data_IF_509530787890
#
_entry.id   IF_509530787890
#
_cell.length_a   1.000
_cell.length_b   1.000
_cell.length_c   1.000
_cell.angle_alpha   90.00
_cell.angle_beta   90.00
_cell.angle_gamma   90.00
#
_symmetry.space_group_name_H-M   'P 1'
#
loop_
_entity.id
_entity.type
_entity.pdbx_description
1 polymer ?
#
# COMPACT_ATOMS: atom_id res chain seq x y z
N UNK A 1 -6.09 -50.87 27.14
CA UNK A 1 -7.07 -49.90 27.26
C UNK A 1 -6.97 -48.41 27.13
N UNK A 2 -8.39 -47.62 26.39
CA UNK A 2 -8.15 -46.47 27.28
C UNK A 2 -7.95 -45.51 26.26
N UNK A 3 -8.83 -44.25 25.58
CA UNK A 3 -9.09 -43.31 25.59
C UNK A 3 -7.94 -42.79 24.19
N UNK A 4 -7.98 -43.32 23.13
CA UNK A 4 -8.21 -42.56 21.76
C UNK A 4 -9.18 -42.55 20.68
N UNK A 5 -10.55 -43.28 21.04
CA UNK A 5 -11.53 -43.84 20.24
C UNK A 5 -12.69 -42.68 20.48
N UNK A 6 -12.60 -41.94 22.02
CA UNK A 6 -13.39 -41.02 22.23
C UNK A 6 -13.75 -39.88 21.88
N UNK A 7 -12.66 -39.03 21.22
CA UNK A 7 -12.17 -38.02 20.22
C UNK A 7 -12.75 -37.52 19.10
N UNK A 8 -12.80 -38.44 18.27
CA UNK A 8 -13.55 -38.62 17.15
C UNK A 8 -14.98 -38.41 17.06
N UNK A 9 -16.12 -38.69 18.24
CA UNK A 9 -17.24 -38.60 18.36
C UNK A 9 -17.60 -37.11 18.48
N UNK A 10 -17.35 -36.24 18.88
CA UNK A 10 -17.78 -34.83 18.69
C UNK A 10 -17.45 -33.80 18.03
N UNK A 11 -17.00 -34.23 16.31
CA UNK A 11 -17.10 -33.41 15.36
C UNK A 11 -18.38 -33.58 15.30
N UNK A 12 -19.41 -32.60 15.33
CA UNK A 12 -20.41 -32.06 15.43
C UNK A 12 -20.61 -32.34 13.95
N UNK A 13 -21.62 -32.77 13.05
CA UNK A 13 -21.77 -32.84 11.83
C UNK A 13 -22.42 -31.29 11.01
N UNK A 14 -21.13 -30.30 10.69
CA UNK A 14 -21.63 -29.41 10.30
C UNK A 14 -22.88 -29.37 9.74
N UNK A 15 -24.17 -28.91 9.80
CA UNK A 15 -25.17 -29.33 9.01
C UNK A 15 -24.91 -28.70 7.35
N UNK A 16 -25.06 -30.08 6.86
CA UNK A 16 -24.90 -29.26 5.38
C UNK A 16 -26.37 -28.84 4.67
N UNK A 17 -25.41 -27.49 4.54
CA UNK A 17 -26.56 -26.23 4.13
C UNK A 17 -26.83 -26.77 2.77
N UNK A 18 -28.44 -27.01 2.62
CA UNK A 18 -29.08 -27.25 1.51
C UNK A 18 -28.13 -26.63 0.07
N UNK A 19 -27.97 -27.61 -1.05
CA UNK A 19 -27.72 -26.81 -1.67
C UNK A 19 -28.60 -25.39 -2.74
N UNK A 20 -29.92 -25.91 -2.70
CA UNK A 20 -30.80 -25.43 -2.59
C UNK A 20 -30.69 -23.21 -1.70
N UNK A 21 -30.11 -24.02 -0.57
CA UNK A 21 -29.74 -22.48 0.49
C UNK A 21 -28.55 -21.96 0.02
N UNK A 22 -27.64 -22.11 -0.41
CA UNK A 22 -26.32 -21.89 -1.51
C UNK A 22 -26.50 -21.18 -2.36
N UNK A 23 -27.55 -21.31 -3.19
CA UNK A 23 -27.82 -21.05 -4.33
C UNK A 23 -28.75 -19.51 -3.87
N UNK A 24 -29.27 -19.94 -3.09
CA UNK A 24 -30.53 -18.38 -2.16
C UNK A 24 -29.94 -17.46 -1.73
N UNK A 25 -28.28 -18.13 -1.48
CA UNK A 25 -27.37 -16.82 -0.67
C UNK A 25 -26.59 -16.07 -1.84
N UNK A 26 -26.19 -16.78 -2.75
CA UNK A 26 -25.53 -16.67 -3.74
C UNK A 26 -26.04 -15.57 -4.99
N UNK A 27 -27.49 -15.64 -4.95
CA UNK A 27 -27.95 -14.17 -5.59
C UNK A 27 -27.96 -12.74 -5.12
N UNK A 28 -28.00 -12.59 -4.07
CA UNK A 28 -27.61 -11.61 -2.97
C UNK A 28 -26.06 -10.68 -2.45
N UNK A 29 -24.96 -11.56 -2.98
CA UNK A 29 -23.80 -11.43 -2.49
C UNK A 29 -23.10 -10.90 -4.24
N UNK A 30 -22.53 -9.78 -3.98
CA UNK A 30 -21.44 -9.66 -5.56
C UNK A 30 -20.55 -10.21 -5.68
N UNK A 31 -20.15 -10.91 -7.42
CA UNK A 31 -19.67 -11.77 -7.49
C UNK A 31 -18.33 -11.35 -7.22
N UNK A 32 -16.89 -12.25 -7.08
CA UNK A 32 -15.32 -11.84 -6.77
C UNK A 32 -15.22 -10.62 -8.05
N UNK A 33 -14.97 -10.95 -9.53
CA UNK A 33 -15.05 -10.49 -9.68
C UNK A 33 -15.79 -8.59 -10.15
N UNK A 34 -17.26 -8.40 -9.74
CA UNK A 34 -17.82 -7.68 -9.83
C UNK A 34 -17.15 -6.51 -7.79
N UNK A 35 -16.94 -7.25 -7.23
CA UNK A 35 -15.78 -6.94 -5.92
C UNK A 35 -14.56 -5.88 -6.48
N UNK A 36 -14.12 -7.02 -7.44
CA UNK A 36 -13.02 -6.51 -7.97
C UNK A 36 -12.71 -5.17 -8.95
N UNK A 37 -13.71 -5.12 -9.75
CA UNK A 37 -14.23 -4.35 -11.07
C UNK A 37 -14.72 -3.07 -9.99
N UNK A 38 -14.98 -3.02 -9.24
CA UNK A 38 -15.73 -2.05 -7.74
C UNK A 38 -15.11 -1.12 -7.18
N UNK A 39 -13.69 -1.86 -6.81
CA UNK A 39 -12.53 -1.47 -5.87
C UNK A 39 -11.59 -0.60 -7.66
N UNK A 40 -11.32 -1.46 -8.52
CA UNK A 40 -10.28 -0.83 -9.22
C UNK A 40 -11.39 0.17 -10.13
N UNK A 41 -12.90 0.33 -10.11
CA UNK A 41 -12.87 1.79 -10.37
C UNK A 41 -12.83 2.81 -9.68
N UNK A 42 -12.44 2.92 -8.57
CA UNK A 42 -11.61 4.02 -7.94
C UNK A 42 -10.39 4.74 -8.53
N UNK A 43 -10.01 6.01 -7.89
CA UNK A 43 -9.11 6.92 -8.98
C UNK A 43 -7.74 6.79 -7.95
N UNK A 44 -7.66 6.48 -6.66
CA UNK A 44 -6.05 5.90 -5.70
C UNK A 44 -5.55 7.27 -5.89
N UNK A 45 -5.71 8.47 -5.59
CA UNK A 45 -4.50 9.57 -5.90
C UNK A 45 -4.45 9.77 -4.32
N UNK A 46 -5.33 9.95 -3.64
CA UNK A 46 -5.16 10.65 -2.04
C UNK A 46 -3.56 10.13 -1.46
N UNK A 47 -3.63 8.71 -1.19
CA UNK A 47 -2.34 8.23 -0.88
C UNK A 47 -1.27 8.55 -1.46
N UNK A 48 -0.82 8.30 -2.94
CA UNK A 48 -0.13 8.74 -3.68
C UNK A 48 0.52 10.25 -3.63
N UNK A 49 -0.33 11.32 -3.64
CA UNK A 49 -0.37 12.53 -3.31
C UNK A 49 0.53 13.14 -1.88
N UNK A 50 -0.01 12.18 -0.71
CA UNK A 50 0.36 12.42 0.26
C UNK A 50 1.74 11.56 0.45
N UNK A 51 2.12 10.74 -0.31
CA UNK A 51 3.40 10.37 -0.16
C UNK A 51 4.77 11.16 -0.66
N UNK A 52 4.26 11.27 -2.20
CA UNK A 52 4.67 12.63 -2.93
C UNK A 52 5.12 13.49 -1.77
N UNK A 53 4.11 14.50 -1.15
CA UNK A 53 4.41 15.57 -0.48
C UNK A 53 5.15 15.61 0.36
N UNK A 54 5.33 14.49 1.20
CA UNK A 54 6.09 13.93 2.54
C UNK A 54 7.62 14.05 2.07
N UNK A 55 7.38 12.81 1.26
CA UNK A 55 9.04 12.39 0.73
C UNK A 55 9.35 14.03 -0.20
N UNK A 56 9.31 14.39 -0.66
CA UNK A 56 9.22 15.85 -1.07
C UNK A 56 9.93 16.99 -0.42
N UNK A 57 8.91 16.98 0.94
CA UNK A 57 10.03 17.39 2.36
C UNK A 57 10.59 17.04 3.10
N UNK A 58 10.81 15.87 2.79
CA UNK A 58 11.78 15.19 3.70
C UNK A 58 13.13 15.37 2.52
N UNK A 59 13.48 14.85 1.59
CA UNK A 59 14.59 15.54 0.31
C UNK A 59 14.67 17.08 0.36
N UNK A 60 14.24 17.80 0.18
CA UNK A 60 13.71 19.03 -0.29
C UNK A 60 14.48 19.50 1.56
N UNK A 61 13.86 19.14 3.00
CA UNK A 61 14.57 19.89 4.13
C UNK A 61 16.31 19.24 4.68
N UNK A 62 16.55 17.90 4.11
CA UNK A 62 17.79 17.22 4.05
C UNK A 62 18.86 18.44 4.44
N UNK A 63 19.53 18.91 3.77
CA UNK A 63 20.31 19.64 3.51
C UNK A 63 20.67 20.94 4.23
N UNK A 64 19.21 21.36 4.90
CA UNK A 64 18.91 22.08 5.97
C UNK A 64 18.89 21.74 7.45
N UNK A 65 19.01 20.78 7.63
CA UNK A 65 18.87 20.35 8.86
C UNK A 65 19.54 19.76 9.38
N UNK A 66 19.32 19.14 10.95
CA UNK A 66 19.95 18.03 11.47
C UNK A 66 20.38 16.59 11.36
N UNK A 67 20.91 15.61 11.18
CA UNK A 67 21.18 14.27 11.46
C UNK A 67 20.20 13.64 12.07
N UNK A 68 19.78 14.38 13.33
CA UNK A 68 18.20 13.55 14.03
C UNK A 68 17.16 13.87 13.66
N UNK A 69 17.33 15.24 12.55
CA UNK A 69 15.95 15.74 12.22
C UNK A 69 15.93 14.70 10.89
N UNK A 70 16.67 14.72 10.23
CA UNK A 70 16.61 13.62 9.15
C UNK A 70 16.15 12.31 9.27
N UNK A 71 16.40 11.54 10.65
CA UNK A 71 16.09 10.36 10.76
C UNK A 71 14.71 10.59 11.11
N UNK A 72 14.41 11.36 11.77
CA UNK A 72 12.46 11.61 12.65
C UNK A 72 12.01 11.84 11.25
N UNK A 73 12.60 12.90 10.45
CA UNK A 73 11.42 13.42 9.37
C UNK A 73 11.09 11.61 8.30
N UNK A 74 11.67 10.59 8.31
CA UNK A 74 11.55 9.74 7.75
C UNK A 74 10.22 8.99 8.27
N UNK A 75 10.68 8.92 9.72
CA UNK A 75 9.77 7.55 10.84
C UNK A 75 8.45 8.44 10.74
N UNK A 76 8.56 10.01 11.20
CA UNK A 76 7.22 10.80 11.65
C UNK A 76 6.50 11.05 10.37
N UNK A 77 7.30 11.36 9.02
CA UNK A 77 6.63 11.85 7.85
C UNK A 77 5.96 10.32 7.56
N UNK A 78 7.19 9.48 7.65
CA UNK A 78 6.02 7.76 6.77
C UNK A 78 4.72 7.69 7.57
N UNK A 79 4.96 7.55 8.80
CA UNK A 79 3.77 7.28 9.53
C UNK A 79 2.31 8.45 9.38
N UNK A 80 2.40 9.18 9.14
CA UNK A 80 1.92 10.60 9.00
C UNK A 80 0.96 10.42 7.40
N UNK A 81 1.75 10.14 6.74
CA UNK A 81 1.40 9.44 5.12
C UNK A 81 -0.35 8.97 4.82
N UNK A 82 -0.61 8.10 5.68
CA UNK A 82 -1.69 7.42 5.93
C UNK A 82 -2.70 8.60 6.36
N UNK A 83 -2.98 9.52 7.39
CA UNK A 83 -3.60 10.67 7.81
C UNK A 83 -3.49 11.97 6.77
N UNK A 84 -2.69 12.09 6.21
CA UNK A 84 -2.22 13.01 5.19
C UNK A 84 -3.63 12.58 3.77
N UNK A 85 -3.23 11.10 3.76
CA UNK A 85 -4.40 10.43 2.33
C UNK A 85 -5.64 10.66 3.06
N UNK A 86 -5.60 10.32 4.22
CA UNK A 86 -7.86 10.56 4.67
C UNK A 86 -7.93 11.95 4.54
N UNK A 87 -7.16 13.26 4.73
CA UNK A 87 -6.90 14.64 4.86
C UNK A 87 -7.24 14.49 2.75
N UNK A 88 -6.36 14.11 2.07
CA UNK A 88 -6.45 14.26 0.56
C UNK A 88 -7.27 13.53 0.05
N UNK A 89 -8.13 12.28 0.65
CA UNK A 89 -9.36 11.78 0.34
C UNK A 89 -10.77 12.32 -0.21
N UNK A 90 -10.63 13.68 0.67
CA UNK A 90 -11.88 14.57 0.42
C UNK A 90 -11.66 15.60 -0.82
N UNK A 91 -10.43 16.10 -1.15
CA UNK A 91 -9.80 16.78 -1.98
C UNK A 91 -10.22 15.92 -3.43
N UNK A 92 -8.97 14.81 -3.15
CA UNK A 92 -9.57 13.88 -4.58
C UNK A 92 -10.69 13.40 -4.73
N UNK A 93 -11.77 13.54 -3.93
CA UNK A 93 -13.41 12.60 -4.06
C UNK A 93 -13.63 11.03 -3.86
N UNK A 94 -12.20 10.52 -3.49
CA UNK A 94 -12.10 9.33 -2.71
C UNK A 94 -13.07 8.77 -1.59
N UNK A 95 -13.35 9.47 -0.65
CA UNK A 95 -13.94 9.69 0.48
C UNK A 95 -14.02 8.37 1.24
N UNK A 96 -12.74 8.30 1.88
CA UNK A 96 -12.37 6.78 2.76
C UNK A 96 -13.14 6.71 3.77
N UNK A 97 -14.02 7.57 4.31
CA UNK A 97 -14.46 7.52 5.84
C UNK A 97 -16.47 6.99 5.38
N UNK A 98 -16.85 7.42 4.21
CA UNK A 98 -17.70 7.12 3.52
C UNK A 98 -17.94 5.55 4.29
N UNK A 99 -19.38 5.81 5.31
CA UNK A 99 -19.65 4.01 5.36
C UNK A 99 -20.63 3.42 4.04
N UNK A 100 -19.57 2.68 3.34
CA UNK A 100 -20.30 1.76 2.36
C UNK A 100 -20.78 0.20 3.04
N UNK A 101 -21.82 0.19 3.47
CA UNK A 101 -22.81 -0.59 3.65
C UNK A 101 -22.12 -2.42 3.60
N UNK A 102 -21.23 -2.23 2.09
CA UNK A 102 -20.87 -3.59 1.55
C UNK A 102 -19.43 -3.36 2.26
N UNK A 103 -18.46 -4.27 2.44
CA UNK A 103 -17.45 -4.45 2.99
C UNK A 103 -16.71 -5.03 1.70
N UNK A 104 -15.92 -4.16 0.88
CA UNK A 104 -14.72 -5.28 -0.33
C UNK A 104 -14.12 -6.07 0.28
N UNK A 105 -14.16 -7.60 -0.18
CA UNK A 105 -12.68 -7.65 0.11
C UNK A 105 -11.41 -7.71 -0.57
N UNK A 106 -11.22 -6.81 -1.71
CA UNK A 106 -10.28 -6.31 -1.82
C UNK A 106 -9.70 -5.32 -1.12
N UNK A 107 -10.48 -4.55 -0.40
CA UNK A 107 -9.80 -3.82 0.79
C UNK A 107 -8.75 -4.44 1.41
N UNK A 108 -9.60 -5.71 2.08
CA UNK A 108 -8.35 -6.19 3.03
C UNK A 108 -7.72 -6.96 2.50
N UNK A 109 -7.68 -7.11 1.03
CA UNK A 109 -6.04 -7.91 0.39
C UNK A 109 -5.30 -6.71 0.36
N UNK A 110 -5.88 -5.78 -0.21
CA UNK A 110 -4.88 -4.06 0.08
C UNK A 110 -4.37 -3.89 1.21
N UNK A 111 -5.09 -3.92 2.20
CA UNK A 111 -4.66 -3.73 3.63
C UNK A 111 -3.30 -5.23 4.33
N UNK A 112 -3.69 -5.85 3.80
CA UNK A 112 -2.48 -7.21 4.12
C UNK A 112 -1.26 -6.81 3.29
N UNK A 113 -1.31 -6.83 2.47
CA UNK A 113 -0.14 -6.18 1.74
C UNK A 113 0.62 -4.98 2.12
N UNK A 114 -0.15 -4.13 2.68
CA UNK A 114 0.21 -3.05 3.48
C UNK A 114 1.27 -3.53 4.88
N UNK A 115 0.48 -4.53 5.89
CA UNK A 115 0.95 -4.88 6.62
C UNK A 115 1.64 -5.83 6.30
N UNK A 116 1.85 -6.75 5.13
CA UNK A 116 3.06 -7.69 4.66
C UNK A 116 4.08 -6.46 4.36
N UNK A 117 4.29 -5.61 4.20
CA UNK A 117 4.80 -4.38 3.74
C UNK A 117 5.67 -3.93 5.02
N UNK A 118 5.14 -3.42 6.34
CA UNK A 118 4.82 -2.57 7.46
C UNK A 118 5.92 -3.76 8.39
N UNK A 119 5.77 -5.53 7.95
CA UNK A 119 6.67 -6.04 8.54
C UNK A 119 7.96 -6.22 8.27
N UNK A 120 8.19 -5.62 6.79
CA UNK A 120 9.62 -5.14 6.70
C UNK A 120 10.40 -4.47 7.82
N UNK A 121 9.45 -3.25 8.60
CA UNK A 121 10.54 -2.82 9.29
C UNK A 121 10.97 -3.56 11.08
N UNK A 122 10.73 -4.81 11.09
CA UNK A 122 11.25 -5.62 11.38
C UNK A 122 12.72 -6.12 11.15
N UNK A 123 13.40 -5.55 9.89
CA UNK A 123 14.36 -5.98 9.49
C UNK A 123 15.23 -4.20 9.50
N UNK A 124 14.16 -3.03 8.99
CA UNK A 124 14.67 -1.68 9.36
C UNK A 124 15.57 -1.36 10.22
N UNK A 125 14.85 -0.84 11.45
CA UNK A 125 14.94 -1.08 12.49
C UNK A 125 16.31 -1.38 12.70
N UNK A 126 16.29 -2.65 13.42
CA UNK A 126 17.85 -3.15 13.77
C UNK A 126 18.89 -2.20 12.89
N UNK A 127 18.60 -2.64 11.09
CA UNK A 127 19.84 -2.08 10.18
C UNK A 127 20.43 -0.93 10.56
N UNK A 128 19.11 0.27 10.55
CA UNK A 128 19.08 1.94 11.35
C UNK A 128 20.24 2.21 12.75
N UNK A 129 19.96 1.12 13.62
CA UNK A 129 20.58 1.39 14.77
C UNK A 129 21.95 1.35 14.41
N UNK A 130 22.75 0.23 13.14
CA UNK A 130 24.10 0.37 12.76
C UNK A 130 24.44 1.01 12.03
N UNK A 131 23.49 1.49 10.78
CA UNK A 131 23.45 3.01 10.32
C UNK A 131 22.63 3.17 10.03
N UNK A 132 22.26 4.38 10.53
CA UNK A 132 21.34 5.27 10.81
C UNK A 132 20.54 6.22 9.22
N UNK A 133 21.46 6.31 8.17
CA UNK A 133 21.50 6.59 6.80
C UNK A 133 20.62 5.37 5.92
N UNK A 134 20.90 4.43 6.52
CA UNK A 134 19.86 3.37 5.77
C UNK A 134 18.20 3.65 6.05
N UNK A 135 17.96 4.49 6.80
CA UNK A 135 16.34 4.86 6.70
C UNK A 135 15.94 4.79 5.74
N UNK A 136 16.40 5.89 4.65
CA UNK A 136 15.61 6.19 3.48
C UNK A 136 15.58 5.20 2.43
N UNK A 137 16.54 4.42 2.94
CA UNK A 137 16.63 2.93 1.87
C UNK A 137 15.34 2.37 2.45
N UNK A 138 15.91 1.64 3.63
CA UNK A 138 14.91 0.30 3.88
C UNK A 138 13.22 1.08 3.82
N UNK A 139 12.69 2.66 4.28
CA UNK A 139 11.93 2.58 4.60
C UNK A 139 11.33 3.18 2.81
N UNK A 140 12.08 3.86 2.38
CA UNK A 140 12.02 3.66 0.89
C UNK A 140 11.33 2.59 -0.19
N UNK A 141 12.50 1.52 0.17
CA UNK A 141 11.68 0.34 -0.37
C UNK A 141 10.41 -0.19 0.13
N UNK A 142 10.19 -0.51 1.19
CA UNK A 142 9.31 -1.36 1.62
C UNK A 142 8.09 -0.86 1.77
N UNK A 143 7.90 0.80 1.35
CA UNK A 143 6.48 1.74 1.39
C UNK A 143 6.31 1.11 -0.02
N UNK A 144 7.13 0.95 -1.11
CA UNK A 144 6.68 0.42 -2.47
C UNK A 144 6.21 -0.66 -2.64
N UNK A 145 6.49 -1.88 -1.66
CA UNK A 145 5.80 -3.25 -1.94
C UNK A 145 4.59 -3.52 -2.17
N UNK A 146 3.26 -3.28 -1.60
CA UNK A 146 2.45 -2.58 -1.54
C UNK A 146 1.61 -2.59 -2.49
N UNK A 147 2.65 -1.82 -3.84
CA UNK A 147 2.20 -1.28 -4.97
C UNK A 147 1.69 -2.39 -5.84
N UNK A 148 2.86 -3.75 -5.91
CA UNK A 148 2.74 -4.92 -7.03
C UNK A 148 1.09 -5.40 -6.81
N UNK A 149 0.98 -5.85 -5.82
CA UNK A 149 -0.55 -6.14 -5.29
C UNK A 149 -1.74 -5.25 -5.55
N UNK A 150 -1.49 -3.54 -5.44
CA UNK A 150 -2.60 -2.14 -6.20
C UNK A 150 -2.65 -2.63 -7.50
N UNK A 151 -1.92 -3.23 -8.34
CA UNK A 151 -1.69 -3.48 -9.44
C UNK A 151 -2.40 -4.81 -10.53
N UNK A 152 -1.94 -5.75 -9.25
CA UNK A 152 -2.84 -7.23 -9.62
C UNK A 152 -4.30 -6.95 -9.28
N UNK A 153 -4.93 -6.37 -8.61
CA UNK A 153 -6.44 -5.92 -8.30
C UNK A 153 -6.62 -5.37 -9.52
N UNK A 154 -6.30 -3.72 -9.44
CA UNK A 154 -6.89 -2.62 -10.83
C UNK A 154 -6.71 -3.20 -12.05
N UNK A 155 -5.71 -4.95 -12.54
CA UNK A 155 -5.50 -5.17 -13.56
C UNK A 155 -4.92 -4.15 -14.68
N UNK A 156 -3.56 -2.96 -14.25
CA UNK A 156 -2.90 -2.18 -14.70
C UNK A 156 -1.44 -2.18 -14.08
N UNK A 157 -0.67 -1.67 -15.26
CA UNK A 157 0.82 -1.74 -14.70
C UNK A 157 1.38 -0.58 -14.04
N UNK A 158 0.86 -0.05 -13.34
CA UNK A 158 1.06 1.05 -12.31
C UNK A 158 2.03 1.08 -11.57
N UNK A 159 1.69 -0.11 -10.28
CA UNK A 159 2.68 -0.26 -9.23
C UNK A 159 3.17 -1.22 -9.30
N UNK A 160 3.17 -2.00 -10.29
CA UNK A 160 4.29 -2.86 -10.94
C UNK A 160 5.93 -1.63 -11.33
N UNK A 161 5.75 -0.71 -12.06
CA UNK A 161 6.20 -0.19 -12.49
C UNK A 161 6.92 0.77 -11.06
N UNK A 162 5.83 1.31 -10.24
CA UNK A 162 5.98 2.12 -8.92
C UNK A 162 7.03 1.59 -7.89
N UNK A 163 6.72 0.20 -7.15
CA UNK A 163 7.41 -0.54 -6.75
C UNK A 163 9.20 -0.76 -7.63
N UNK A 164 9.18 -1.37 -8.73
CA UNK A 164 10.20 -1.81 -9.29
C UNK A 164 11.15 -0.47 -9.44
N UNK A 165 10.77 0.75 -10.52
CA UNK A 165 11.45 2.00 -10.37
C UNK A 165 12.07 2.67 -9.05
N UNK A 166 10.96 2.51 -7.80
CA UNK A 166 11.27 3.07 -6.74
C UNK A 166 12.75 2.05 -6.39
N UNK A 167 12.10 0.44 -6.34
CA UNK A 167 13.52 0.34 -5.41
C UNK A 167 14.69 0.23 -6.11
N UNK A 168 14.94 0.04 -7.53
CA UNK A 168 15.71 0.14 -8.90
C UNK A 168 16.55 1.73 -8.35
N UNK A 169 15.59 2.60 -8.30
CA UNK A 169 16.18 3.74 -8.53
C UNK A 169 16.63 3.93 -6.87
N UNK A 170 15.87 3.34 -6.11
CA UNK A 170 16.74 3.79 -4.68
C UNK A 170 18.15 2.94 -4.45
N UNK A 171 18.27 1.70 -5.09
CA UNK A 171 19.68 0.96 -4.92
C UNK A 171 20.39 1.88 -5.85
N UNK A 172 20.09 2.29 -6.95
CA UNK A 172 21.25 3.47 -8.03
C UNK A 172 21.38 4.18 -7.12
N UNK A 173 20.55 5.13 -6.68
CA UNK A 173 20.53 6.41 -5.41
C UNK A 173 21.74 5.95 -4.29
N UNK A 174 21.21 4.84 -3.82
CA UNK A 174 22.55 4.98 -2.65
C UNK A 174 24.12 4.77 -2.93
N UNK A 175 24.24 3.94 -4.31
CA UNK A 175 25.40 3.61 -4.57
C UNK A 175 26.35 4.99 -4.88
N UNK A 176 25.48 5.80 -6.27
CA UNK A 176 25.71 6.88 -6.76
C UNK A 176 25.93 8.29 -5.50
N UNK A 177 25.14 8.73 -4.62
CA UNK A 177 24.90 9.53 -3.70
C UNK A 177 25.48 8.97 -2.42
N UNK A 178 26.45 8.64 -1.71
CA UNK A 178 26.64 8.19 -0.57
C UNK A 178 26.31 8.88 0.16
N UNK A 179 26.77 10.54 -0.06
CA UNK A 179 26.71 11.70 0.88
C UNK A 179 25.41 12.74 1.00
N UNK A 180 24.52 12.08 0.12
CA UNK A 180 23.12 12.57 -0.12
C UNK A 180 22.41 11.83 -0.43
N UNK A 181 22.28 10.73 0.78
CA UNK A 181 21.48 9.88 0.54
C UNK A 181 19.58 10.06 1.05
N UNK A 182 19.18 11.05 1.95
CA UNK A 182 18.33 11.93 1.99
C UNK A 182 17.63 12.03 1.35
N UNK A 183 18.02 13.10 0.45
CA UNK A 183 18.00 14.18 -0.98
C UNK A 183 17.86 13.14 -1.93
N UNK A 184 18.56 12.43 -2.30
CA UNK A 184 18.68 11.18 -3.52
C UNK A 184 17.66 10.60 -3.57
N UNK A 185 17.08 9.80 -2.66
CA UNK A 185 16.53 8.57 -2.53
C UNK A 185 15.08 9.12 -2.23
N UNK A 186 14.79 10.36 -1.93
CA UNK A 186 13.69 11.37 -1.56
C UNK A 186 13.45 11.59 -2.98
N UNK A 187 14.14 12.03 -3.56
CA UNK A 187 13.78 12.49 -5.20
C UNK A 187 13.53 11.14 -5.87
N UNK A 188 14.06 10.28 -6.22
CA UNK A 188 13.68 9.01 -6.60
C UNK A 188 12.55 8.65 -6.16
N UNK A 189 11.49 8.58 -4.90
CA UNK A 189 10.34 8.20 -4.89
C UNK A 189 9.56 9.60 -4.59
N UNK A 190 9.74 10.91 -4.98
CA UNK A 190 8.84 11.75 -5.37
C UNK A 190 8.94 11.38 -7.07
N UNK A 191 9.56 11.23 -7.76
CA UNK A 191 9.59 10.55 -9.04
C UNK A 191 8.58 9.73 -9.55
N UNK A 192 8.58 8.55 -8.76
CA UNK A 192 8.55 7.49 -8.49
C UNK A 192 6.44 7.54 -8.42
N UNK A 193 6.02 8.59 -7.47
CA UNK A 193 4.99 9.05 -7.06
C UNK A 193 4.47 9.79 -8.19
N UNK A 194 5.17 10.99 -9.09
CA UNK A 194 4.86 11.54 -9.93
C UNK A 194 4.13 10.70 -11.59
N UNK A 195 5.10 9.95 -11.48
CA UNK A 195 5.07 8.84 -12.60
C UNK A 195 3.67 7.84 -11.88
N UNK A 196 3.51 7.55 -11.15
CA UNK A 196 1.82 6.78 -11.17
C UNK A 196 0.77 7.43 -10.92
N UNK A 197 1.01 8.33 -10.31
CA UNK A 197 -0.14 9.56 -9.82
C UNK A 197 -0.62 10.12 -11.75
N UNK A 198 0.50 11.14 -12.46
CA UNK A 198 -0.12 11.20 -13.91
C UNK A 198 -0.76 9.39 -14.56
N UNK A 199 -0.21 8.29 -14.41
CA UNK A 199 -1.04 6.98 -14.99
C UNK A 199 -2.59 6.32 -14.15
N UNK A 200 -2.03 6.81 -12.98
CA UNK A 200 -3.62 6.68 -12.11
C UNK A 200 -5.17 7.39 -12.73
N UNK A 201 -4.15 8.83 -12.82
CA UNK A 201 -5.39 10.17 -13.28
C UNK A 201 -5.68 9.50 -14.97
N UNK A 202 -4.81 8.94 -15.63
CA UNK A 202 -5.10 9.10 -17.21
C UNK A 202 -6.00 7.89 -16.98
N UNK A 203 -5.58 6.35 -16.24
CA UNK A 203 -6.52 5.58 -16.36
C UNK A 203 -7.84 6.13 -15.61
N UNK A 204 -8.06 6.72 -14.74
CA UNK A 204 -9.46 7.06 -14.18
C UNK A 204 -10.16 8.09 -15.03
N UNK A 205 -9.48 8.65 -16.10
CA UNK A 205 -10.10 9.37 -17.01
C UNK A 205 -10.85 8.62 -18.56
N UNK A 206 -9.94 7.66 -18.22
CA UNK A 206 -10.30 6.81 -19.32
C UNK A 206 -11.64 5.85 -19.06
N UNK A 207 -11.85 5.40 -17.54
CA UNK A 207 -13.15 5.10 -17.12
C UNK A 207 -13.85 5.33 -17.37
N UNK A 208 -14.12 6.84 -16.90
CA UNK A 208 -15.00 7.82 -16.91
C UNK A 208 -15.38 8.12 -18.35
N UNK A 209 -14.41 7.93 -18.90
CA UNK A 209 -15.39 8.05 -20.73
C UNK A 209 -16.38 6.81 -21.56
N UNK A 210 -15.48 5.58 -20.68
CA UNK A 210 -16.33 4.93 -21.26
C UNK A 210 -17.51 4.29 -20.63
N UNK A 211 -17.68 4.71 -19.54
CA UNK A 211 -19.00 4.90 -18.57
C UNK A 211 -20.30 5.62 -19.06
#
# INVERSE_FOLDING_TARGET
MSNTSTKLSNLKQVPLVPFSEVEKVDEMSLSLEEHRASFANRRFLALPLAGALVWFFIGASAPFISEYAKVMSVWLGTGCIFYLGLLFSRFTGENFISQSKQKNPFDLLFLSAIGMSLLVFGIAMPVAQIDHTTIPFTVGILAGLMWMVLSWIIQHWVGYAHAIMRTVGIVIAWYSFPEQRFESISAVIVISYVVSIIALEMRFRQLNKSA
#
